data_IF_785395953336
#
_entry.id   IF_785395953336
#
_cell.length_a   1.000
_cell.length_b   1.000
_cell.length_c   1.000
_cell.angle_alpha   90.00
_cell.angle_beta   90.00
_cell.angle_gamma   90.00
#
_symmetry.space_group_name_H-M   'P 1'
#
loop_
_entity.id
_entity.type
_entity.pdbx_description
1 polymer ?
#
# COMPACT_ATOMS: atom_id res chain seq x y z
N UNK A 1 -10.13 1.58 5.20
CA UNK A 1 -9.35 0.66 4.77
C UNK A 1 -7.87 0.77 4.36
N UNK A 2 -7.11 -0.54 5.34
CA UNK A 2 -5.69 -0.30 4.83
C UNK A 2 -5.55 -1.20 3.79
N UNK A 3 -4.70 -1.04 2.67
CA UNK A 3 -4.11 -2.15 1.63
C UNK A 3 -2.62 -2.14 2.49
N UNK A 4 -2.18 -3.73 2.94
CA UNK A 4 -1.15 -3.30 2.89
C UNK A 4 -0.18 -4.49 1.58
N UNK A 5 0.50 -4.01 1.63
CA UNK A 5 1.52 -4.69 0.35
C UNK A 5 2.82 -5.32 1.08
N UNK A 6 3.29 -6.38 0.84
CA UNK A 6 4.46 -7.41 1.60
C UNK A 6 4.97 -8.17 0.37
N UNK A 7 6.36 -7.80 0.07
CA UNK A 7 6.86 -8.27 -0.65
C UNK A 7 7.47 -9.99 -0.20
N UNK A 8 7.01 -10.83 -1.03
CA UNK A 8 7.48 -11.92 -1.23
C UNK A 8 9.13 -12.30 -0.60
N UNK A 9 9.86 -11.67 -1.76
CA UNK A 9 10.82 -12.16 -0.93
C UNK A 9 11.97 -11.87 0.11
N UNK A 10 11.91 -10.18 0.42
CA UNK A 10 12.07 -9.95 1.61
C UNK A 10 11.73 -9.85 2.43
N UNK A 11 9.91 -9.95 2.94
CA UNK A 11 9.19 -9.79 3.85
C UNK A 11 8.86 -8.15 4.08
N UNK A 12 9.43 -7.52 3.80
CA UNK A 12 8.80 -6.04 3.83
C UNK A 12 7.88 -5.63 3.80
N UNK A 13 6.85 -4.96 4.80
CA UNK A 13 5.44 -5.11 3.96
C UNK A 13 5.68 -3.66 4.94
N UNK A 14 4.31 -2.62 3.77
CA UNK A 14 3.78 -1.13 4.04
C UNK A 14 2.51 -1.39 4.07
N UNK A 15 1.79 -0.49 4.73
CA UNK A 15 0.25 -0.49 4.74
C UNK A 15 0.06 1.13 4.05
N UNK A 16 -0.92 1.21 2.70
CA UNK A 16 -1.22 2.41 2.58
C UNK A 16 -2.86 2.75 2.81
N UNK A 17 -3.23 3.74 2.68
CA UNK A 17 -4.68 3.86 2.37
C UNK A 17 -5.51 4.02 1.30
N UNK A 18 -6.69 3.25 1.60
CA UNK A 18 -7.01 3.35 0.24
C UNK A 18 -7.39 3.39 -0.93
N UNK A 19 -7.56 4.94 0.08
CA UNK A 19 -7.97 6.49 -0.98
C UNK A 19 -7.04 6.61 -1.60
N UNK A 20 -5.71 6.75 -1.14
CA UNK A 20 -4.75 6.94 -1.68
C UNK A 20 -3.98 6.33 -3.03
N UNK A 21 -4.28 4.89 -2.76
CA UNK A 21 -4.34 4.33 -4.04
C UNK A 21 -5.73 4.69 -4.88
N UNK A 22 -6.59 5.32 -5.05
CA UNK A 22 -7.45 4.71 -5.76
C UNK A 22 -7.53 6.44 -6.17
N UNK A 23 -6.59 6.94 -5.97
CA UNK A 23 -6.17 8.35 -7.08
C UNK A 23 -4.81 8.15 -7.87
N UNK A 24 -4.51 6.90 -8.05
CA UNK A 24 -2.98 6.13 -8.42
C UNK A 24 -3.59 5.05 -9.24
N UNK A 25 -4.72 4.54 -9.16
CA UNK A 25 -4.89 3.38 -9.76
C UNK A 25 -6.54 3.71 -10.12
N UNK A 26 -6.87 2.44 -10.84
CA UNK A 26 -8.65 2.23 -10.90
C UNK A 26 -9.39 1.83 -9.71
N UNK A 27 -9.87 2.63 -9.38
CA UNK A 27 -10.86 2.55 -7.75
C UNK A 27 -11.52 1.68 -7.74
N UNK A 28 -11.97 0.74 -8.77
CA UNK A 28 -12.87 0.00 -9.08
C UNK A 28 -12.36 -1.43 -9.12
N UNK A 29 -11.04 -1.46 -9.58
CA UNK A 29 -10.45 -2.54 -9.90
C UNK A 29 -9.98 -3.45 -8.97
N UNK A 30 -9.91 -4.67 -9.26
CA UNK A 30 -9.19 -5.56 -7.87
C UNK A 30 -8.02 -5.16 -7.05
N UNK A 31 -7.89 -5.32 -5.80
CA UNK A 31 -6.75 -5.09 -5.37
C UNK A 31 -5.38 -5.34 -6.25
N UNK A 32 -5.33 -7.16 -6.74
CA UNK A 32 -4.28 -7.70 -6.99
C UNK A 32 -3.50 -7.27 -8.24
N UNK A 33 -4.00 -5.90 -8.89
CA UNK A 33 -4.09 -5.51 -9.76
C UNK A 33 -3.13 -4.39 -9.98
N UNK A 34 -3.16 -3.93 -8.86
CA UNK A 34 -1.80 -3.07 -7.84
C UNK A 34 -0.79 -3.37 -8.52
N UNK A 35 -0.05 -2.53 -8.90
CA UNK A 35 1.90 -3.09 -9.06
C UNK A 35 2.60 -2.12 -7.92
N UNK A 36 2.89 -3.05 -7.06
CA UNK A 36 3.78 -3.05 -5.98
C UNK A 36 5.62 -2.85 -6.47
N UNK A 37 6.69 -2.49 -5.75
CA UNK A 37 7.97 -2.54 -6.09
C UNK A 37 8.11 -2.27 -4.74
N UNK A 38 8.84 -3.16 -4.02
CA UNK A 38 9.80 -2.99 -2.72
C UNK A 38 11.24 -2.17 -2.69
N UNK A 39 10.80 -1.37 -1.58
CA UNK A 39 12.06 -0.08 -1.73
C UNK A 39 13.07 -1.04 -1.43
N UNK A 40 13.32 -1.65 -0.93
CA UNK A 40 14.54 -2.54 -0.06
C UNK A 40 15.04 -3.75 -1.24
N UNK A 41 14.63 -4.13 -1.62
CA UNK A 41 15.10 -5.23 -2.72
C UNK A 41 14.45 -5.41 -4.19
N UNK A 42 13.65 -4.54 -4.60
CA UNK A 42 13.52 -3.54 -5.81
C UNK A 42 12.64 -4.67 -6.85
N UNK A 43 12.53 -5.66 -5.87
CA UNK A 43 11.76 -7.20 -6.61
C UNK A 43 9.35 -6.75 -6.58
N UNK A 44 8.62 -6.98 -7.70
CA UNK A 44 7.59 -6.70 -7.86
C UNK A 44 6.94 -7.57 -7.34
N UNK A 45 7.49 -8.79 -6.94
CA UNK A 45 6.55 -9.78 -6.53
C UNK A 45 6.34 -9.31 -4.62
N UNK A 46 4.89 -8.66 -4.90
CA UNK A 46 4.13 -8.45 -3.92
C UNK A 46 2.52 -9.51 -3.17
N UNK A 47 2.60 -9.80 -2.51
CA UNK A 47 1.59 -9.94 -1.99
C UNK A 47 0.82 -8.58 -1.59
N UNK A 48 -1.00 -8.76 -1.67
CA UNK A 48 -1.65 -7.18 -1.09
C UNK A 48 -2.66 -8.14 -0.67
N UNK A 49 -2.98 -7.43 0.65
CA UNK A 49 -4.48 -7.70 1.41
C UNK A 49 -4.89 -6.33 1.97
N UNK A 50 -6.41 -6.48 2.09
CA UNK A 50 -7.03 -5.29 2.71
C UNK A 50 -7.91 -5.52 3.99
N UNK A 51 -7.37 -4.45 4.70
CA UNK A 51 -7.82 -4.81 6.11
C UNK A 51 -9.03 -3.61 6.26
N UNK A 52 -9.89 -3.93 7.40
CA UNK A 52 -10.44 -2.59 8.60
C UNK A 52 -9.24 -1.70 9.01
N UNK A 53 -9.71 -0.69 9.34
CA UNK A 53 -8.57 0.00 10.08
C UNK A 53 -8.75 -0.14 11.53
N UNK A 54 -8.54 -0.58 12.33
CA UNK A 54 -8.10 -0.74 13.42
C UNK A 54 -7.73 0.66 14.44
N UNK A 55 -8.47 1.21 14.57
CA UNK A 55 -8.23 3.14 15.55
C UNK A 55 -7.03 2.35 16.38
N UNK A 56 -7.04 1.57 16.92
CA UNK A 56 -6.34 1.14 18.41
C UNK A 56 -5.02 0.46 18.27
N UNK A 57 -4.73 -0.33 17.10
CA UNK A 57 -3.34 -0.45 16.74
C UNK A 57 -2.77 0.52 15.41
N UNK A 58 -1.83 0.92 15.74
CA UNK A 58 -1.31 2.14 14.78
C UNK A 58 -0.61 1.28 14.08
N UNK A 59 -0.76 0.61 13.02
CA UNK A 59 -0.37 0.11 11.49
C UNK A 59 1.27 1.47 11.11
N UNK A 60 2.22 0.45 10.66
CA UNK A 60 3.12 1.66 9.75
C UNK A 60 2.45 2.26 8.68
N UNK A 61 1.55 2.83 8.25
CA UNK A 61 0.97 3.33 7.10
C UNK A 61 1.92 4.35 6.45
N UNK A 62 2.19 4.04 5.26
CA UNK A 62 2.73 5.04 4.39
C UNK A 62 1.48 6.14 3.44
N UNK A 63 1.41 7.30 3.59
CA UNK A 63 0.17 8.28 3.41
C UNK A 63 1.41 9.10 2.44
N UNK A 64 0.98 9.07 1.39
CA UNK A 64 1.22 10.24 0.02
C UNK A 64 0.11 11.34 0.18
N UNK A 65 0.93 11.95 1.06
CA UNK A 65 0.06 13.41 0.90
C UNK A 65 1.43 14.67 -0.04
N UNK A 66 0.51 15.28 -0.78
CA UNK A 66 1.20 16.08 -1.74
C UNK A 66 1.47 17.17 -1.51
N UNK A 67 2.57 17.50 -0.85
CA UNK A 67 3.61 18.63 -0.44
C UNK A 67 3.36 19.31 -0.95
N UNK A 68 2.49 20.73 -0.79
CA UNK A 68 2.48 21.96 -2.01
C UNK A 68 4.12 21.97 -2.39
N UNK A 69 4.20 22.10 -3.14
CA UNK A 69 5.72 22.49 -3.84
C UNK A 69 5.69 24.14 -3.56
N UNK A 70 6.64 24.56 -2.89
CA UNK A 70 6.78 26.05 -2.76
C UNK A 70 7.51 26.45 -4.14
#
# INVERSE_FOLDING_TARGET
>A
MLVTATCRKCGHAASFLAVDLAMAADPAGPLEKLAFRCRECRERDCEVEARELDRDRRPNIVVWRPTRLR
#
